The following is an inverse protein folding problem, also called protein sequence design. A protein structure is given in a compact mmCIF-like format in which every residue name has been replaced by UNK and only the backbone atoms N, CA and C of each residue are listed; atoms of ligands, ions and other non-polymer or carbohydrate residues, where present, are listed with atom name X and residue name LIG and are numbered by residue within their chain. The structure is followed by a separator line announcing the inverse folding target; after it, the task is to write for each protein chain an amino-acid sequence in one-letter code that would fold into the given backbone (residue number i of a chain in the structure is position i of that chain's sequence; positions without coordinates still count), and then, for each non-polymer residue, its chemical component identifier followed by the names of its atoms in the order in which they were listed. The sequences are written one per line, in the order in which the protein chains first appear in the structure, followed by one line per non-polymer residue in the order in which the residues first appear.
data_IF_001847046683
#
_entry.id   IF_001847046683
#
_cell.length_a   1.000
_cell.length_b   1.000
_cell.length_c   1.000
_cell.angle_alpha   90.00
_cell.angle_beta   90.00
_cell.angle_gamma   90.00
#
_symmetry.space_group_name_H-M   'P 1'
#
loop_
_entity.id
_entity.type
_entity.pdbx_description
1 polymer ?
#
# COMPACT_ATOMS: atom_id res chain seq x y z
N UNK A 1 10.71 4.39 -7.43
CA UNK A 1 9.44 5.50 -7.56
C UNK A 1 9.12 5.75 -9.19
N UNK A 2 8.11 5.85 -9.46
CA UNK A 2 7.54 5.71 -10.55
C UNK A 2 8.00 6.66 -11.97
N UNK A 3 7.75 8.02 -11.39
CA UNK A 3 8.37 9.02 -12.24
C UNK A 3 9.43 9.20 -12.70
N UNK A 4 10.55 8.96 -11.77
CA UNK A 4 12.05 9.28 -12.20
C UNK A 4 12.53 7.76 -12.94
N UNK A 5 12.14 7.10 -13.14
CA UNK A 5 12.58 6.31 -14.08
C UNK A 5 12.80 4.74 -13.69
N UNK A 6 12.33 4.30 -12.31
CA UNK A 6 12.12 3.44 -11.04
C UNK A 6 13.28 2.86 -10.41
N UNK A 7 13.50 3.93 -9.59
CA UNK A 7 14.82 3.66 -8.75
C UNK A 7 14.02 2.86 -8.00
N UNK A 8 14.79 2.16 -6.66
CA UNK A 8 14.63 1.61 -5.83
C UNK A 8 13.82 2.26 -5.03
N UNK A 9 12.53 1.90 -4.19
CA UNK A 9 12.18 3.36 -3.27
C UNK A 9 12.06 1.91 -1.63
N UNK A 10 11.91 3.26 -0.57
CA UNK A 10 11.46 1.89 0.69
C UNK A 10 10.47 0.19 0.44
N UNK A 11 9.94 0.67 -0.10
CA UNK A 11 8.83 -0.75 -0.81
C UNK A 11 9.34 -1.58 -1.53
N UNK A 12 10.13 -1.21 -2.10
CA UNK A 12 10.66 -2.05 -3.19
C UNK A 12 11.05 -3.60 -2.57
N UNK A 13 10.30 -4.37 -3.28
CA UNK A 13 10.44 -5.99 -2.66
C UNK A 13 11.65 -6.72 -2.80
N UNK A 14 11.86 -7.89 -1.68
CA UNK A 14 13.00 -8.40 -1.83
C UNK A 14 13.22 -8.92 -3.83
N UNK A 15 14.51 -9.25 -3.99
CA UNK A 15 15.08 -9.52 -5.27
C UNK A 15 14.20 -8.95 -6.37
N UNK A 16 13.58 -7.59 -6.46
CA UNK A 16 12.89 -6.81 -7.16
C UNK A 16 13.95 -5.72 -7.71
N UNK A 17 14.20 -5.78 -9.39
CA UNK A 17 14.60 -5.27 -9.95
C UNK A 17 14.73 -3.45 -9.96
N UNK A 18 15.51 -2.60 -9.95
CA UNK A 18 15.40 -1.59 -9.99
C UNK A 18 16.59 -1.21 -10.47
N UNK A 19 16.59 0.57 -11.10
CA UNK A 19 17.40 0.97 -12.03
C UNK A 19 18.60 1.69 -11.05
N UNK A 20 18.12 1.82 -9.70
CA UNK A 20 19.65 1.85 -8.78
C UNK A 20 19.60 0.66 -7.99
N UNK A 21 19.15 -0.82 -8.13
CA UNK A 21 19.48 -2.01 -7.58
C UNK A 21 19.58 -2.91 -9.16
N UNK A 22 20.59 -2.89 -9.82
CA UNK A 22 20.15 -4.04 -11.29
C UNK A 22 19.84 -5.37 -11.18
N UNK A 23 20.92 -5.61 -9.81
CA UNK A 23 20.89 -7.26 -9.55
C UNK A 23 19.07 -6.94 -8.46
N UNK A 24 18.68 -6.97 -8.56
CA UNK A 24 17.36 -6.17 -7.11
C UNK A 24 17.53 -5.95 -5.91
N UNK A 25 16.51 -5.99 -4.92
CA UNK A 25 17.17 -5.57 -3.63
C UNK A 25 17.19 -7.16 -2.98
N UNK A 26 18.95 -6.72 -2.66
CA UNK A 26 19.34 -7.70 -1.36
C UNK A 26 18.82 -7.35 -0.02
N UNK A 27 18.48 -8.32 0.84
CA UNK A 27 18.26 -7.68 2.29
C UNK A 27 19.92 -7.46 3.16
N UNK A 28 20.98 -7.92 2.79
CA UNK A 28 22.31 -7.44 3.17
C UNK A 28 22.87 -6.32 3.21
N UNK A 29 22.11 -5.74 1.46
CA UNK A 29 22.91 -4.92 0.71
C UNK A 29 22.06 -3.22 1.10
N UNK A 30 20.92 -3.74 1.50
CA UNK A 30 19.64 -2.86 0.89
C UNK A 30 18.54 -2.73 2.33
N UNK A 31 19.05 -3.35 2.82
CA UNK A 31 17.59 -3.54 4.13
C UNK A 31 16.60 -4.72 3.73
N UNK A 32 15.47 -4.68 4.39
CA UNK A 32 13.96 -5.64 3.83
C UNK A 32 13.04 -4.34 3.45
N UNK A 33 12.42 -4.41 2.81
CA UNK A 33 11.35 -3.80 2.34
C UNK A 33 10.76 -3.13 3.60
N UNK A 34 10.10 -1.84 3.58
CA UNK A 34 9.60 -1.10 4.89
C UNK A 34 8.14 -1.05 4.53
N UNK A 35 7.07 -1.44 5.64
CA UNK A 35 6.25 -1.72 5.98
C UNK A 35 5.63 -0.24 6.62
N UNK A 36 5.37 0.71 5.80
CA UNK A 36 5.54 2.22 5.85
C UNK A 36 3.82 2.11 7.12
N UNK A 37 3.15 1.61 6.31
CA UNK A 37 1.53 1.50 6.87
C UNK A 37 1.43 0.67 8.23
N UNK A 38 2.14 -0.22 8.63
CA UNK A 38 2.15 -0.81 10.16
C UNK A 38 3.08 0.14 11.05
N UNK A 39 4.39 0.94 10.52
CA UNK A 39 5.05 1.51 11.02
C UNK A 39 4.17 2.82 11.63
N UNK A 40 3.39 3.36 10.86
CA UNK A 40 2.59 4.68 11.16
C UNK A 40 1.24 3.85 12.23
N UNK A 41 0.76 3.26 11.93
CA UNK A 41 -0.53 2.45 12.38
C UNK A 41 -0.09 2.58 14.43
N UNK A 42 1.45 2.50 14.84
CA UNK A 42 1.70 2.37 15.94
C UNK A 42 1.72 3.82 16.80
N UNK A 43 2.09 5.05 15.43
CA UNK A 43 1.94 6.20 15.88
C UNK A 43 0.69 6.97 17.07
N UNK A 44 0.56 7.58 18.28
CA UNK A 44 -0.30 8.65 18.58
C UNK A 44 -0.85 9.42 17.69
N UNK A 45 -2.32 9.60 18.14
CA UNK A 45 -2.97 10.47 16.86
C UNK A 45 -3.15 9.51 15.40
N UNK A 46 -2.65 8.39 15.08
CA UNK A 46 -3.45 7.44 14.10
C UNK A 46 -4.31 6.91 14.22
N UNK A 47 -5.41 7.31 13.67
CA UNK A 47 -6.82 6.58 13.89
C UNK A 47 -7.48 5.60 13.11
N UNK A 48 -7.01 5.84 11.99
CA UNK A 48 -7.04 5.21 10.75
C UNK A 48 -6.24 5.08 9.56
N UNK A 49 -6.09 3.63 9.95
CA UNK A 49 -4.57 3.04 8.75
C UNK A 49 -5.43 1.76 7.53
N UNK A 50 -6.01 1.67 6.54
CA UNK A 50 -6.35 0.60 5.58
C UNK A 50 -4.89 0.65 4.33
N UNK A 51 -5.04 -0.49 4.14
CA UNK A 51 -4.40 -1.07 2.90
C UNK A 51 -5.56 -1.66 1.40
N UNK A 52 -5.28 -0.89 0.61
CA UNK A 52 -6.40 -1.66 -0.60
C UNK A 52 -5.29 -2.01 -1.79
N UNK A 53 -5.91 -2.25 -2.42
CA UNK A 53 -5.41 -2.70 -4.21
C UNK A 53 -5.60 -2.15 -5.21
N UNK A 54 -5.41 -2.22 -6.42
CA UNK A 54 -5.86 -1.14 -7.29
C UNK A 54 -6.36 -2.12 -8.70
N UNK A 55 -6.48 -3.60 -8.18
CA UNK A 55 -5.79 -4.77 -9.15
C UNK A 55 -7.59 -5.71 -9.51
N UNK A 56 -8.06 -5.43 -8.99
CA UNK A 56 -9.71 -5.94 -9.37
C UNK A 56 -10.56 -4.71 -9.06
N UNK A 57 -11.96 -4.66 -9.78
CA UNK A 57 -13.45 -3.87 -9.54
C UNK A 57 -13.49 -3.95 -7.93
N UNK A 58 -13.45 -5.03 -7.41
CA UNK A 58 -13.69 -5.26 -6.38
C UNK A 58 -13.05 -4.47 -5.15
N UNK A 59 -11.78 -4.92 -5.90
CA UNK A 59 -10.75 -4.03 -5.00
C UNK A 59 -10.58 -2.21 -4.75
N UNK A 60 -10.82 -2.28 -6.17
CA UNK A 60 -11.20 -0.49 -6.27
C UNK A 60 -12.70 0.12 -5.98
N UNK A 61 -13.59 -0.72 -5.22
CA UNK A 61 -14.91 -0.38 -4.83
C UNK A 61 -14.24 -0.09 -3.66
N UNK A 62 -13.74 -1.04 -2.71
CA UNK A 62 -13.11 -0.80 -1.54
C UNK A 62 -12.10 0.28 -1.50
N UNK A 63 -11.08 0.25 -2.10
CA UNK A 63 -9.88 1.88 -2.43
C UNK A 63 -10.87 2.90 -1.89
N UNK A 64 -12.08 2.98 -3.05
CA UNK A 64 -12.87 4.11 -2.83
C UNK A 64 -13.61 4.36 -1.25
N UNK A 65 -14.14 3.25 -0.92
CA UNK A 65 -14.72 3.35 0.36
C UNK A 65 -13.99 3.86 1.46
N UNK A 66 -12.35 3.39 2.07
CA UNK A 66 -11.28 3.44 2.52
C UNK A 66 -10.81 5.00 2.56
N UNK A 67 -10.76 5.58 0.72
CA UNK A 67 -10.47 7.04 0.77
C UNK A 67 -11.50 7.90 1.36
N UNK A 68 -12.98 7.50 1.32
CA UNK A 68 -13.90 8.82 1.87
C UNK A 68 -13.90 7.83 3.19
N UNK A 69 -13.61 6.91 3.63
CA UNK A 69 -13.41 7.01 4.76
C UNK A 69 -12.37 8.05 6.20
N UNK A 70 -10.84 7.53 5.15
CA UNK A 70 -10.13 8.63 5.35
C UNK A 70 -10.08 9.96 5.94
N UNK A 71 -10.77 10.83 4.55
CA UNK A 71 -11.15 12.06 4.70
C UNK A 71 -11.98 12.67 5.71
N UNK A 72 -13.21 11.37 5.69
CA UNK A 72 -14.37 11.63 6.85
C UNK A 72 -13.25 11.34 8.30
N UNK A 73 -12.18 10.94 8.62
CA UNK A 73 -11.32 11.39 10.04
C UNK A 73 -11.18 12.72 9.76
N UNK A 74 -10.07 13.51 8.78
CA UNK A 74 -9.94 14.92 8.75
C UNK A 74 -10.92 15.67 9.29
N UNK A 75 -12.22 15.64 8.63
CA UNK A 75 -13.34 16.69 8.39
C UNK A 75 -13.79 16.72 10.18
N UNK A 76 -13.77 14.83 10.76
CA UNK A 76 -14.34 14.93 11.90
C UNK A 76 -13.68 15.34 13.27
N UNK A 77 -12.43 15.65 12.73
CA UNK A 77 -10.87 16.11 13.60
C UNK A 77 -10.72 14.88 14.78
N UNK A 78 -10.65 13.80 13.95
CA UNK A 78 -10.29 12.58 14.80
C UNK A 78 -8.96 12.44 15.04
N UNK A 79 -8.36 12.62 14.41
CA UNK A 79 -6.91 12.61 13.92
C UNK A 79 -6.06 12.40 12.80
N UNK A 80 -5.46 11.44 12.51
CA UNK A 80 -4.33 11.20 11.33
C UNK A 80 -4.84 9.99 10.71
N UNK A 81 -5.38 10.03 9.02
CA UNK A 81 -5.63 8.47 8.50
C UNK A 81 -4.61 8.55 7.57
N UNK A 82 -4.37 7.40 7.24
CA UNK A 82 -3.37 6.28 6.33
C UNK A 82 -4.41 5.63 5.16
N UNK A 83 -4.03 5.88 3.83
CA UNK A 83 -4.64 4.86 2.77
C UNK A 83 -3.94 4.33 1.81
N UNK A 84 -2.86 3.63 1.54
CA UNK A 84 -1.82 2.94 0.99
C UNK A 84 -2.78 2.29 0.05
N UNK A 85 -2.15 2.82 -1.06
CA UNK A 85 -3.08 1.73 -2.03
C UNK A 85 -1.61 1.15 -3.14
N UNK A 86 -1.72 -0.33 -2.93
CA UNK A 86 -0.88 -0.83 -3.68
C UNK A 86 -1.44 -1.07 -6.19
N UNK A 87 -0.53 -0.40 -6.33
CA UNK A 87 -0.75 0.36 -7.75
C UNK A 87 0.08 -0.78 -8.35
N UNK A 88 -0.32 -1.30 -9.59
CA UNK A 88 0.54 -1.81 -10.29
C UNK A 88 1.39 -0.92 -11.17
N UNK A 89 2.21 -0.97 -11.85
CA UNK A 89 3.30 0.07 -12.58
C UNK A 89 3.74 -1.01 -13.76
N UNK A 90 2.58 -1.49 -15.26
CA UNK A 90 3.06 -1.92 -16.23
C UNK A 90 4.27 -1.77 -17.16
N UNK A 91 4.19 -0.16 -16.98
CA UNK A 91 5.16 0.06 -18.03
C UNK A 91 6.78 0.28 -17.01
N UNK A 92 6.97 -0.05 -16.25
CA UNK A 92 8.08 0.22 -15.45
C UNK A 92 8.54 -1.47 -14.99
N UNK A 93 7.66 -2.28 -14.66
CA UNK A 93 8.13 -3.45 -14.58
C UNK A 93 7.94 -4.48 -15.69
N UNK A 94 8.09 -3.90 -17.42
CA UNK A 94 7.60 -4.61 -18.49
C UNK A 94 6.90 -5.40 -18.57
N UNK A 95 5.83 -5.72 -17.80
CA UNK A 95 4.62 -6.72 -17.58
C UNK A 95 3.28 -5.92 -18.39
N UNK A 96 2.63 -6.79 -18.98
CA UNK A 96 0.87 -6.44 -19.55
C UNK A 96 0.34 -6.11 -18.09
N UNK A 97 -0.63 -5.44 -18.17
CA UNK A 97 -1.90 -5.06 -17.25
C UNK A 97 -2.39 -5.91 -16.48
N UNK A 98 -2.47 -6.97 -17.29
CA UNK A 98 -3.13 -8.31 -16.37
C UNK A 98 -1.86 -8.83 -15.55
N UNK A 99 -0.77 -9.33 -16.69
CA UNK A 99 0.32 -9.86 -15.81
C UNK A 99 0.62 -8.82 -14.28
N UNK A 100 0.73 -7.75 -14.31
CA UNK A 100 0.81 -6.37 -13.07
C UNK A 100 -0.29 -7.14 -12.32
N UNK A 101 -1.44 -6.96 -12.76
CA UNK A 101 -2.21 -7.25 -11.17
C UNK A 101 -1.98 -8.58 -10.83
N UNK A 102 -2.18 -9.62 -11.42
CA UNK A 102 -1.83 -11.28 -11.00
C UNK A 102 -0.67 -11.22 -10.05
N UNK A 103 0.71 -10.15 -10.64
CA UNK A 103 1.93 -10.33 -9.73
C UNK A 103 1.78 -9.42 -8.21
N UNK A 104 0.87 -8.38 -8.65
CA UNK A 104 0.47 -8.01 -7.23
C UNK A 104 -0.14 -8.26 -6.20
N UNK A 105 -1.73 -9.30 -7.20
CA UNK A 105 -1.90 -10.34 -5.75
C UNK A 105 -1.68 -11.53 -5.58
N UNK A 106 -0.50 -11.71 -5.84
CA UNK A 106 0.09 -12.81 -5.64
C UNK A 106 0.86 -12.98 -4.94
N UNK A 107 2.21 -12.09 -4.93
CA UNK A 107 3.41 -11.67 -4.89
C UNK A 107 3.02 -10.13 -3.54
N UNK A 108 2.82 -9.04 -3.99
CA UNK A 108 2.93 -7.93 -3.49
C UNK A 108 2.30 -7.67 -2.40
N UNK A 109 1.38 -8.65 -2.06
CA UNK A 109 0.07 -8.69 -0.46
C UNK A 109 0.45 -9.82 0.08
N UNK A 110 1.28 -10.50 -0.30
CA UNK A 110 2.38 -11.51 0.49
C UNK A 110 3.59 -10.53 1.36
N UNK A 111 3.56 -9.47 1.34
CA UNK A 111 4.49 -8.98 1.59
C UNK A 111 3.74 -7.82 2.57
N UNK A 112 3.03 -7.62 2.00
CA UNK A 112 1.62 -5.74 1.44
C UNK A 112 0.17 -6.57 2.16
N UNK A 113 0.32 -7.02 3.14
CA UNK A 113 -1.21 -7.91 3.37
C UNK A 113 -2.26 -7.00 3.23
N UNK A 114 -3.28 -6.73 2.62
CA UNK A 114 -4.78 -5.90 2.43
C UNK A 114 -5.37 -6.22 3.56
N UNK A 115 -6.45 -4.94 4.08
CA UNK A 115 -6.59 -4.99 5.24
C UNK A 115 -6.78 -3.57 6.23
N UNK A 116 -7.91 -3.75 6.53
CA UNK A 116 -7.55 -2.39 7.85
C UNK A 116 -6.56 -3.04 8.80
N UNK A 117 -5.58 -2.01 9.08
CA UNK A 117 -4.44 -2.14 9.85
C UNK A 117 -4.61 -1.38 10.93
N UNK A 118 -5.25 -0.50 10.90
CA UNK A 118 -5.73 0.51 12.66
C UNK A 118 -7.19 0.87 12.38
N UNK A 119 -8.13 1.17 12.73
CA UNK A 119 -9.13 1.48 12.83
C UNK A 119 -9.67 1.82 14.51
N UNK A 120 -9.64 3.15 15.04
CA UNK A 120 -10.29 3.45 16.20
C UNK A 120 -11.33 4.77 16.21
N UNK A 121 -12.05 4.73 14.78
CA UNK A 121 -12.91 6.04 15.01
C UNK A 121 -14.23 5.35 15.15
N UNK A 122 -14.61 4.60 15.08
CA UNK A 122 -16.07 4.02 16.00
C UNK A 122 -17.40 4.03 14.79
N UNK A 123 -16.99 4.76 13.72
CA UNK A 123 -17.89 4.39 12.66
C UNK A 123 -18.13 2.96 12.63
N UNK A 124 -17.29 1.51 12.25
CA UNK A 124 -18.43 0.69 12.22
C UNK A 124 -19.45 -0.13 13.30
N UNK A 125 -19.12 0.92 14.71
CA UNK A 125 -19.83 0.34 15.86
C UNK A 125 -21.51 0.52 15.62
N UNK A 126 -21.53 1.85 14.99
CA UNK A 126 -23.02 1.68 14.79
C UNK A 126 -23.64 1.73 13.59
N UNK A 127 -23.29 0.42 12.99
CA UNK A 127 -24.18 -0.28 11.99
C UNK A 127 -24.19 -1.64 12.56
N UNK A 128 -24.45 -1.98 13.72
CA UNK A 128 -24.92 -3.11 14.40
C UNK A 128 -26.53 -2.87 14.92
#
# INVERSE_FOLDING_TARGET
YGMTGGQMAPTTLLGMVATTAPGGRGADLHGRPIDISRMLAVCDGVVYVERCALTSVKDIQRAKKAIKKCFQVQLDGLGFGLVELLSPCPTNWKMTPSQAWKWVNETMTEVYPLGIIKDTTGYDKDQK
#
